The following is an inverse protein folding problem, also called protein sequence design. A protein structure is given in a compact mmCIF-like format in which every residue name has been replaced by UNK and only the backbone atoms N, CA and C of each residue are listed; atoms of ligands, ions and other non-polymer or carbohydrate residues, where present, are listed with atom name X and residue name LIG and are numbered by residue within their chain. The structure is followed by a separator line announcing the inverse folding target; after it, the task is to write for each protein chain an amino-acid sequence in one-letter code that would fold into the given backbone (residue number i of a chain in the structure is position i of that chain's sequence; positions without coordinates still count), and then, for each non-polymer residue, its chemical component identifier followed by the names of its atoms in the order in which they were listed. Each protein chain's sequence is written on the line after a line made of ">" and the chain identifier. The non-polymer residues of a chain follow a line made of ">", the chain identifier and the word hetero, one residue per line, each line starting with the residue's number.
data_IF_840759037474
#
_entry.id   IF_840759037474
#
_cell.length_a   1.000
_cell.length_b   1.000
_cell.length_c   1.000
_cell.angle_alpha   90.00
_cell.angle_beta   90.00
_cell.angle_gamma   90.00
#
_symmetry.space_group_name_H-M   'P 1'
#
loop_
_entity.id
_entity.type
_entity.pdbx_description
1 polymer ?
#
# COMPACT_ATOMS: atom_id res chain seq x y z
N UNK A 1 -14.82 13.72 -22.81
CA UNK A 1 -13.66 12.86 -22.71
C UNK A 1 -12.43 13.42 -21.76
N UNK A 2 -13.07 13.86 -20.58
CA UNK A 2 -11.94 13.93 -19.49
C UNK A 2 -11.06 12.94 -19.26
N UNK A 3 -9.60 13.97 -19.35
CA UNK A 3 -8.45 13.12 -19.42
C UNK A 3 -8.56 12.50 -18.01
N UNK A 4 -8.51 11.23 -18.04
CA UNK A 4 -7.54 10.63 -16.95
C UNK A 4 -6.08 11.90 -16.50
N UNK A 5 -6.01 11.56 -15.11
CA UNK A 5 -5.04 13.32 -14.73
C UNK A 5 -3.70 11.91 -14.70
N UNK A 6 -3.03 12.15 -15.85
CA UNK A 6 -2.07 11.56 -15.53
C UNK A 6 -1.13 11.58 -14.11
N UNK A 7 -1.43 11.98 -13.02
CA UNK A 7 -0.99 12.51 -11.59
C UNK A 7 -0.94 10.57 -11.17
N UNK A 8 -1.62 9.93 -11.35
CA UNK A 8 -1.49 8.63 -10.82
C UNK A 8 -0.45 7.70 -11.43
N UNK A 9 0.25 8.10 -12.56
CA UNK A 9 1.16 7.17 -13.19
C UNK A 9 2.44 7.65 -13.22
N UNK A 10 2.68 9.16 -12.72
CA UNK A 10 4.07 9.51 -13.16
C UNK A 10 4.70 10.06 -11.49
N UNK A 11 3.75 9.88 -10.21
CA UNK A 11 4.89 9.83 -8.99
C UNK A 11 5.32 8.88 -8.56
N UNK A 12 5.15 7.81 -9.22
CA UNK A 12 6.14 6.79 -8.70
C UNK A 12 6.98 5.59 -9.73
N UNK A 13 7.73 6.33 -10.51
CA UNK A 13 8.84 5.90 -11.48
C UNK A 13 9.67 6.72 -10.62
N UNK A 14 10.50 6.37 -9.77
CA UNK A 14 12.07 6.18 -9.22
C UNK A 14 12.40 5.02 -8.71
N UNK A 15 13.92 4.36 -9.72
CA UNK A 15 14.55 3.46 -8.75
C UNK A 15 13.96 1.97 -9.51
N UNK A 16 13.77 1.28 -10.47
CA UNK A 16 14.41 0.33 -11.08
C UNK A 16 15.66 0.44 -11.61
N UNK A 17 16.40 -0.73 -10.81
CA UNK A 17 17.59 -1.34 -11.13
C UNK A 17 18.14 -2.23 -10.70
N UNK A 18 17.75 -3.70 -11.20
CA UNK A 18 18.65 -4.76 -11.52
C UNK A 18 18.80 -5.87 -10.56
N UNK A 19 18.47 -7.06 -10.79
CA UNK A 19 18.85 -8.32 -10.37
C UNK A 19 18.81 -8.81 -9.21
N UNK A 20 18.14 -10.25 -9.21
CA UNK A 20 19.02 -11.26 -8.38
C UNK A 20 17.51 -12.30 -7.88
N UNK A 21 17.29 -13.66 -8.25
CA UNK A 21 16.53 -14.45 -8.18
C UNK A 21 17.01 -14.74 -6.55
N UNK A 22 16.04 -15.49 -5.21
CA UNK A 22 16.04 -16.56 -4.81
C UNK A 22 15.66 -16.61 -3.20
N UNK A 23 14.80 -17.17 -2.92
CA UNK A 23 14.08 -18.06 -1.92
C UNK A 23 14.68 -17.46 -0.53
N UNK A 24 13.74 -16.92 0.53
CA UNK A 24 13.75 -16.83 1.73
C UNK A 24 12.36 -16.53 2.77
N UNK A 25 11.34 -17.39 2.13
CA UNK A 25 9.80 -16.96 2.79
C UNK A 25 10.04 -17.62 4.07
N UNK A 26 10.55 -18.58 4.94
CA UNK A 26 10.33 -19.26 5.93
C UNK A 26 10.84 -19.18 7.28
N UNK A 27 11.52 -17.93 7.66
CA UNK A 27 12.10 -17.88 9.03
C UNK A 27 11.81 -16.96 9.88
N UNK A 28 10.66 -16.05 9.79
CA UNK A 28 10.05 -15.87 11.18
C UNK A 28 8.37 -15.87 11.19
N UNK A 29 8.07 -16.96 12.61
CA UNK A 29 7.12 -17.33 12.68
C UNK A 29 6.07 -16.31 13.50
N UNK A 30 6.17 -15.02 13.70
CA UNK A 30 5.24 -14.09 14.20
C UNK A 30 4.56 -12.93 13.50
N UNK A 31 4.78 -13.12 12.10
CA UNK A 31 3.92 -12.30 10.87
C UNK A 31 2.75 -12.49 10.44
N UNK A 32 1.63 -12.90 11.73
CA UNK A 32 0.43 -13.34 11.12
C UNK A 32 -0.23 -12.19 12.14
N UNK A 33 -0.09 -10.71 11.58
CA UNK A 33 -0.98 -9.44 12.30
C UNK A 33 -1.61 -9.21 11.19
N UNK A 34 -1.67 -9.61 9.86
CA UNK A 34 -2.48 -10.01 8.63
C UNK A 34 -2.88 -10.97 8.73
N UNK A 35 -4.79 -11.11 8.66
CA UNK A 35 -5.56 -12.26 8.91
C UNK A 35 -6.09 -12.02 7.20
N UNK A 36 -4.70 -12.90 5.96
CA UNK A 36 -5.40 -12.19 5.11
C UNK A 36 -6.91 -13.17 4.87
N UNK A 37 -8.03 -14.05 5.66
CA UNK A 37 -8.87 -14.18 5.16
C UNK A 37 -9.61 -13.19 5.52
N UNK A 38 -9.39 -11.57 5.57
CA UNK A 38 -10.56 -10.34 5.55
C UNK A 38 -10.26 -9.64 4.38
N UNK A 39 -9.74 -9.57 3.29
CA UNK A 39 -10.12 -9.11 1.93
C UNK A 39 -11.48 -9.63 0.96
N UNK A 40 -12.61 -9.26 1.85
CA UNK A 40 -13.93 -9.58 1.19
C UNK A 40 -14.37 -8.19 1.57
N UNK A 41 -14.75 -7.27 0.04
CA UNK A 41 -15.12 -6.33 -0.34
C UNK A 41 -16.65 -6.58 -0.23
N UNK A 42 -17.15 -7.76 -0.08
CA UNK A 42 -18.67 -8.14 -0.04
C UNK A 42 -19.20 -8.40 -1.63
N UNK A 43 -21.01 -8.62 -1.17
CA UNK A 43 -21.09 -8.89 -3.03
C UNK A 43 -21.38 -7.59 -4.22
N UNK A 44 -20.56 -8.06 -5.27
CA UNK A 44 -20.46 -6.86 -6.00
C UNK A 44 -21.97 -6.16 -6.24
N UNK A 45 -22.27 -5.27 -5.49
CA UNK A 45 -23.82 -4.52 -5.70
C UNK A 45 -23.33 -3.18 -5.71
N UNK A 46 -24.52 -2.13 -5.91
CA UNK A 46 -24.48 -0.89 -6.36
C UNK A 46 -23.15 -0.08 -5.44
N UNK A 47 -22.79 -0.69 -4.54
CA UNK A 47 -22.00 0.40 -3.49
C UNK A 47 -20.62 -0.80 -3.20
N UNK A 48 -20.32 -1.32 -4.15
CA UNK A 48 -18.97 -2.00 -4.10
C UNK A 48 -17.33 -1.23 -4.57
N UNK A 49 -17.63 -0.33 -4.84
CA UNK A 49 -16.62 0.69 -5.53
C UNK A 49 -16.48 1.97 -4.13
N UNK A 50 -17.82 2.23 -3.47
CA UNK A 50 -17.67 2.75 -2.50
C UNK A 50 -16.64 1.85 -0.98
N UNK A 51 -17.16 0.52 -1.05
CA UNK A 51 -16.46 0.02 0.18
C UNK A 51 -14.82 -0.28 -0.24
N UNK A 52 -14.29 -0.59 -1.88
CA UNK A 52 -13.27 -0.67 -2.27
C UNK A 52 -12.53 0.56 -1.89
N UNK A 53 -13.26 2.19 -2.42
CA UNK A 53 -12.67 3.34 -1.74
C UNK A 53 -12.37 3.57 -0.44
N UNK A 54 -13.45 3.22 0.59
CA UNK A 54 -13.21 2.89 1.76
C UNK A 54 -12.04 2.28 2.52
N UNK A 55 -11.88 1.24 1.73
CA UNK A 55 -11.08 0.06 2.02
C UNK A 55 -9.05 1.29 1.25
N UNK A 56 -9.10 1.54 0.53
CA UNK A 56 -7.99 1.59 0.03
C UNK A 56 -7.88 3.15 0.68
N UNK A 57 -8.84 4.07 1.32
CA UNK A 57 -8.10 5.04 2.11
C UNK A 57 -7.63 4.67 3.34
N UNK A 58 -8.60 3.66 3.63
CA UNK A 58 -7.55 3.25 5.18
C UNK A 58 -6.74 2.97 5.07
N UNK A 59 -6.40 2.00 3.50
CA UNK A 59 -5.25 1.09 3.33
C UNK A 59 -3.95 2.33 3.54
N UNK A 60 -4.38 3.50 2.67
CA UNK A 60 -3.17 4.30 2.37
C UNK A 60 -2.78 4.99 3.23
N UNK A 61 -3.79 5.37 4.64
CA UNK A 61 -3.43 6.19 5.70
C UNK A 61 -2.96 4.83 6.53
N UNK A 62 -2.71 3.75 6.48
CA UNK A 62 -2.14 3.01 7.63
C UNK A 62 -0.59 2.85 6.62
N UNK A 63 -0.46 3.19 5.26
CA UNK A 63 1.49 3.36 4.88
C UNK A 63 1.68 4.31 5.59
N UNK A 64 1.10 5.63 5.65
CA UNK A 64 1.40 6.68 6.21
C UNK A 64 1.94 6.66 8.19
N UNK A 65 0.78 6.25 8.52
CA UNK A 65 1.48 5.71 9.98
C UNK A 65 2.34 5.09 10.17
N UNK A 66 2.64 3.91 9.39
CA UNK A 66 3.54 3.27 9.18
C UNK A 66 5.16 3.75 9.31
N UNK A 67 5.06 4.76 7.87
CA UNK A 67 6.28 5.51 7.64
C UNK A 67 6.94 6.98 8.60
N UNK A 68 5.08 6.97 9.75
CA UNK A 68 6.02 8.03 10.49
C UNK A 68 7.00 7.48 11.37
N UNK A 69 6.77 6.29 11.49
CA UNK A 69 7.67 5.68 12.94
C UNK A 69 8.48 4.98 12.44
N UNK A 70 8.87 5.21 11.45
CA UNK A 70 10.54 5.44 10.17
C UNK A 70 11.58 6.37 10.24
N UNK A 71 10.95 7.59 10.70
CA UNK A 71 11.33 8.78 10.12
C UNK A 71 13.06 9.07 11.02
N UNK A 72 13.07 8.03 12.17
CA UNK A 72 14.95 8.12 12.71
C UNK A 72 15.42 7.03 12.40
N UNK A 73 15.01 6.13 11.54
CA UNK A 73 15.96 4.83 11.14
C UNK A 73 17.14 5.68 11.32
N UNK A 74 18.46 4.41 11.00
CA UNK A 74 19.86 4.87 11.01
C UNK A 74 20.03 4.70 9.68
N UNK A 75 18.68 4.00 8.62
CA UNK A 75 19.32 3.77 7.24
C UNK A 75 18.74 4.87 6.37
N UNK A 76 19.45 5.09 5.73
CA UNK A 76 19.18 6.39 4.85
C UNK A 76 17.77 6.35 3.64
N UNK A 77 17.93 4.81 3.48
CA UNK A 77 17.10 4.07 2.22
C UNK A 77 15.79 4.06 2.74
N UNK A 78 15.64 3.59 4.01
CA UNK A 78 14.40 3.78 4.80
C UNK A 78 13.78 4.90 4.96
N UNK A 79 14.41 6.44 5.63
CA UNK A 79 14.31 7.36 5.90
C UNK A 79 13.66 8.26 4.54
N UNK A 80 14.67 7.93 3.58
CA UNK A 80 13.85 8.64 2.03
C UNK A 80 12.63 7.45 1.65
N UNK A 81 12.63 6.44 1.94
CA UNK A 81 11.29 5.71 1.46
C UNK A 81 10.28 6.22 2.68
N UNK A 82 10.50 6.67 3.82
CA UNK A 82 9.30 6.75 4.97
C UNK A 82 8.67 8.39 4.10
N UNK A 83 9.44 9.28 4.06
CA UNK A 83 9.37 10.71 3.63
C UNK A 83 8.37 10.93 2.12
N UNK A 84 8.73 9.53 1.01
CA UNK A 84 8.65 9.29 -0.27
C UNK A 84 6.50 9.51 0.06
N UNK A 85 6.44 7.96 0.96
CA UNK A 85 5.23 8.06 1.74
C UNK A 85 4.54 8.80 1.95
N UNK A 86 5.30 9.67 2.87
CA UNK A 86 4.32 10.45 3.20
C UNK A 86 3.86 12.02 3.06
N UNK A 87 5.10 11.89 1.49
CA UNK A 87 4.66 12.75 0.51
C UNK A 87 3.41 12.27 -0.56
N UNK A 88 3.32 11.45 -1.10
CA UNK A 88 2.79 11.21 -2.30
C UNK A 88 1.29 10.53 -1.60
N UNK A 89 0.96 9.62 -0.30
CA UNK A 89 -0.19 8.93 -0.13
C UNK A 89 -1.07 9.76 0.54
N UNK A 90 -0.88 10.99 0.58
CA UNK A 90 -2.19 12.18 1.08
C UNK A 90 -2.37 12.42 -0.33
N UNK A 91 -1.83 12.46 -1.36
CA UNK A 91 -2.45 13.25 -2.70
C UNK A 91 -3.42 11.87 -3.23
N UNK A 92 -3.18 10.96 -3.30
CA UNK A 92 -3.64 9.18 -3.35
C UNK A 92 -5.47 9.79 -2.34
N UNK A 93 -5.03 9.44 -1.01
CA UNK A 93 -6.48 9.97 -0.30
C UNK A 93 -7.45 10.82 -0.85
N UNK A 94 -6.92 11.99 -1.11
CA UNK A 94 -7.33 13.57 -1.29
C UNK A 94 -8.16 12.69 -3.01
N UNK A 95 -7.91 12.08 -4.09
CA UNK A 95 -8.18 11.43 -5.03
C UNK A 95 -9.58 10.32 -4.55
N UNK A 96 -9.51 9.81 -3.65
CA UNK A 96 -10.45 8.90 -3.41
C UNK A 96 -11.60 8.96 -2.30
N UNK A 97 -11.44 10.32 -1.76
CA UNK A 97 -12.22 11.26 -0.97
C UNK A 97 -13.00 12.18 -2.07
N UNK A 98 -12.46 12.34 -3.35
CA UNK A 98 -13.47 13.28 -4.44
C UNK A 98 -14.32 12.41 -4.78
N UNK A 99 -13.62 10.83 -5.17
CA UNK A 99 -14.53 9.83 -5.70
C UNK A 99 -15.61 9.36 -4.84
N UNK A 100 -15.72 9.20 -2.97
CA UNK A 100 -16.60 9.19 -2.34
C UNK A 100 -17.97 10.01 -2.26
N UNK A 101 -17.76 11.32 -2.79
CA UNK A 101 -18.24 12.91 -2.86
C UNK A 101 -18.70 12.63 -4.01
N UNK A 102 -18.45 12.51 -4.90
CA UNK A 102 -18.64 12.84 -6.50
C UNK A 102 -20.15 11.75 -7.07
N UNK A 103 -19.74 10.49 -6.43
CA UNK A 103 -20.36 8.93 -6.90
C UNK A 103 -21.39 8.74 -5.69
N UNK A 104 -21.07 9.01 -4.52
CA UNK A 104 -22.23 8.90 -3.27
C UNK A 104 -22.19 9.99 -2.62
N UNK A 105 -22.40 11.48 -2.59
CA UNK A 105 -22.55 12.33 -1.47
C UNK A 105 -21.90 11.97 -0.02
N UNK A 106 -20.64 11.29 -0.18
CA UNK A 106 -20.49 10.52 1.31
C UNK A 106 -19.41 11.33 1.80
N UNK A 107 -19.12 12.40 2.49
CA UNK A 107 -18.51 13.35 3.22
C UNK A 107 -17.60 12.68 4.11
N UNK A 108 -17.95 11.62 4.99
CA UNK A 108 -17.91 11.07 5.96
C UNK A 108 -16.44 10.67 5.56
N UNK A 109 -15.72 11.13 6.85
CA UNK A 109 -14.24 10.40 7.39
C UNK A 109 -14.01 8.99 7.24
N UNK A 110 -13.15 8.27 6.80
CA UNK A 110 -12.77 6.59 6.72
C UNK A 110 -11.98 7.19 8.22
N UNK A 111 -11.92 6.16 9.08
CA UNK A 111 -11.55 6.60 10.05
C UNK A 111 -10.21 5.17 9.82
N UNK A 112 -8.83 5.98 10.42
CA UNK A 112 -7.65 5.37 10.78
C UNK A 112 -7.43 3.91 10.66
N UNK A 113 -6.61 3.01 10.13
CA UNK A 113 -6.54 2.32 10.79
C UNK A 113 -5.12 1.77 11.93
N UNK A 114 -6.03 0.51 12.39
CA UNK A 114 -4.71 -0.02 13.34
C UNK A 114 -3.53 0.26 12.36
N UNK A 115 -2.14 0.79 13.09
CA UNK A 115 -1.02 0.14 12.41
C UNK A 115 0.04 -0.43 13.64
N UNK A 116 0.94 -1.42 12.30
CA UNK A 116 1.75 -1.97 12.87
C UNK A 116 2.44 -1.08 14.14
N UNK A 117 2.79 -1.49 15.20
CA UNK A 117 3.67 -1.40 16.25
C UNK A 117 5.28 -1.38 16.15
N UNK A 118 5.99 -0.70 15.46
CA UNK A 118 7.46 -1.15 14.90
C UNK A 118 8.34 -1.25 16.23
N UNK A 119 8.15 -0.96 17.46
CA UNK A 119 8.78 -0.47 18.44
C UNK A 119 9.85 0.15 18.67
N UNK A 120 11.49 -0.14 19.08
CA UNK A 120 12.29 0.70 19.14
C UNK A 120 13.26 0.88 18.32
N UNK A 121 13.85 1.82 18.31
CA UNK A 121 15.26 2.16 16.75
C UNK A 121 16.12 0.85 16.98
N UNK A 122 16.24 -0.24 17.39
CA UNK A 122 17.39 -1.17 17.42
C UNK A 122 17.53 -1.70 15.95
N UNK A 123 18.39 -2.83 16.23
CA UNK A 123 19.07 -3.39 14.90
C UNK A 123 17.91 -3.96 14.06
N UNK A 124 16.68 -4.62 14.67
CA UNK A 124 15.91 -5.22 13.82
C UNK A 124 14.77 -4.41 13.40
N UNK A 125 14.81 -2.78 13.66
CA UNK A 125 13.77 -1.68 13.47
C UNK A 125 13.39 -1.66 12.02
N UNK A 126 14.63 -1.97 11.10
CA UNK A 126 14.08 -1.43 9.80
C UNK A 126 13.86 -3.47 9.15
N UNK A 127 14.33 -4.12 9.75
CA UNK A 127 13.53 -5.58 9.11
C UNK A 127 11.88 -5.37 9.30
N UNK A 128 11.56 -5.42 10.68
CA UNK A 128 10.01 -4.88 11.00
C UNK A 128 9.68 -3.89 9.98
N UNK A 129 9.95 -2.80 10.11
CA UNK A 129 9.56 -1.88 8.70
C UNK A 129 9.38 -2.69 7.53
N UNK A 130 10.12 -3.26 6.87
CA UNK A 130 10.09 -3.82 5.77
C UNK A 130 9.35 -4.88 5.55
N UNK A 131 9.17 -5.76 6.80
CA UNK A 131 8.31 -6.76 6.86
C UNK A 131 6.67 -5.85 6.83
N UNK A 132 6.27 -5.61 7.73
CA UNK A 132 5.00 -4.90 7.73
C UNK A 132 4.75 -3.54 6.59
N UNK A 133 6.01 -3.31 5.68
CA UNK A 133 5.56 -2.57 4.71
C UNK A 133 5.16 -3.53 3.26
N UNK A 134 6.20 -4.83 3.17
CA UNK A 134 5.93 -5.56 2.67
C UNK A 134 4.41 -6.60 2.36
N UNK A 135 3.54 -6.53 3.71
CA UNK A 135 2.31 -7.22 4.28
C UNK A 135 1.55 -6.04 3.54
N UNK A 136 1.54 -4.73 4.17
CA UNK A 136 1.13 -3.95 3.76
C UNK A 136 0.78 -3.72 2.12
N UNK A 137 1.48 -3.94 0.66
CA UNK A 137 1.35 -3.77 0.25
C UNK A 137 0.85 -5.64 -0.53
N UNK A 138 1.46 -6.67 -0.51
CA UNK A 138 0.72 -7.94 -0.31
C UNK A 138 -1.28 -7.62 -0.07
N UNK A 139 -1.68 -6.91 0.60
CA UNK A 139 -2.96 -6.60 0.92
C UNK A 139 -3.40 -5.61 -0.03
N UNK A 140 -2.84 -4.59 -0.46
CA UNK A 140 -3.00 -3.85 -1.38
C UNK A 140 -3.40 -4.44 -2.75
N UNK A 141 -3.11 -5.25 -3.05
CA UNK A 141 -2.90 -5.99 -4.51
C UNK A 141 -3.88 -7.03 -3.91
N UNK A 142 -4.23 -7.35 -3.11
CA UNK A 142 -5.38 -8.35 -3.28
C UNK A 142 -6.87 -7.67 -2.81
N UNK A 143 -6.67 -6.35 -2.37
CA UNK A 143 -7.89 -5.35 -2.57
C UNK A 143 -8.19 -5.07 -4.12
N UNK A 144 -7.10 -4.83 -4.59
CA UNK A 144 -7.14 -4.49 -6.01
C UNK A 144 -8.04 -5.48 -7.18
N UNK A 145 -7.16 -6.91 -6.85
CA UNK A 145 -7.55 -8.06 -7.44
C UNK A 145 -8.73 -8.63 -7.22
N UNK A 146 -9.61 -7.98 -5.99
CA UNK A 146 -11.20 -8.39 -5.78
C UNK A 146 -11.97 -7.35 -6.06
N UNK A 147 -11.41 -5.52 -6.16
CA UNK A 147 -12.50 -4.77 -6.69
C UNK A 147 -12.28 -5.38 -8.62
N UNK A 148 -11.44 -5.82 -9.11
CA UNK A 148 -11.40 -6.00 -10.34
C UNK A 148 -12.64 -7.08 -11.02
N UNK A 149 -12.33 -8.10 -10.38
CA UNK A 149 -13.83 -8.78 -10.44
C UNK A 149 -14.89 -8.48 -9.84
N UNK A 150 -15.18 -7.21 -9.38
CA UNK A 150 -16.43 -6.89 -9.28
C UNK A 150 -16.97 -5.99 -9.55
N UNK A 151 -16.29 -4.53 -9.74
CA UNK A 151 -16.60 -2.98 -10.61
C UNK A 151 -16.59 -3.72 -12.13
N UNK A 152 -17.72 -2.62 -12.19
CA UNK A 152 -17.89 -2.36 -13.49
C UNK A 152 -17.38 -0.86 -13.92
N UNK A 153 -16.70 -0.04 -13.16
CA UNK A 153 -17.01 1.16 -13.15
C UNK A 153 -15.28 1.28 -13.84
N UNK A 154 -15.45 1.96 -15.05
CA UNK A 154 -13.56 1.90 -15.54
C UNK A 154 -12.80 2.85 -14.53
N UNK A 155 -13.11 4.06 -14.26
CA UNK A 155 -12.14 4.33 -13.65
C UNK A 155 -11.47 3.39 -11.99
N UNK A 156 -12.35 2.96 -11.45
CA UNK A 156 -11.89 1.94 -10.23
C UNK A 156 -11.32 0.82 -10.90
N UNK A 157 -11.46 0.74 -12.06
CA UNK A 157 -10.57 -0.44 -12.78
C UNK A 157 -8.95 -0.31 -13.21
N UNK A 158 -9.12 0.84 -13.69
CA UNK A 158 -7.69 1.69 -14.28
C UNK A 158 -7.15 2.11 -13.07
N UNK A 159 -7.59 2.63 -12.00
CA UNK A 159 -7.23 2.66 -10.68
C UNK A 159 -6.70 1.39 -10.25
N UNK A 160 -7.51 0.34 -9.97
CA UNK A 160 -6.67 -0.85 -9.35
C UNK A 160 -5.58 -1.71 -10.35
N UNK A 161 -5.73 -1.42 -11.72
CA UNK A 161 -4.36 -1.73 -12.44
C UNK A 161 -3.22 -0.98 -12.04
N UNK A 162 -3.48 0.37 -11.61
CA UNK A 162 -1.98 1.15 -11.68
C UNK A 162 -2.02 1.03 -10.06
N UNK A 163 -2.39 1.37 -8.98
CA UNK A 163 -1.95 0.19 -7.65
C UNK A 163 -1.35 -1.15 -7.87
N UNK A 164 -1.79 -2.07 -8.19
CA UNK A 164 -1.52 -3.45 -8.52
C UNK A 164 0.25 -3.03 -9.24
N UNK A 165 0.56 -2.62 -10.26
CA UNK A 165 1.57 -2.62 -10.52
C UNK A 165 2.45 -1.56 -9.72
N UNK A 166 2.14 -0.85 -9.13
CA UNK A 166 2.61 0.29 -8.45
C UNK A 166 3.05 -1.13 -6.97
N UNK A 167 1.96 -1.47 -6.54
CA UNK A 167 2.66 -2.22 -5.41
C UNK A 167 3.56 -3.74 -5.84
N UNK A 168 3.49 -3.87 -6.62
CA UNK A 168 4.34 -5.08 -7.20
C UNK A 168 5.29 -4.89 -7.52
N UNK A 169 5.66 -3.24 -8.05
CA UNK A 169 6.94 -3.11 -8.18
C UNK A 169 7.81 -2.80 -7.00
N UNK A 170 7.18 -1.81 -5.85
CA UNK A 170 7.62 -1.86 -4.54
C UNK A 170 8.00 -2.93 -3.91
N UNK A 171 6.78 -3.61 -4.27
CA UNK A 171 7.44 -5.72 -3.64
C UNK A 171 8.49 -6.20 -3.67
N UNK A 172 9.09 -5.95 -5.33
CA UNK A 172 10.34 -5.83 -5.70
C UNK A 172 11.41 -5.21 -4.79
N UNK A 173 11.36 -4.02 -4.94
CA UNK A 173 12.17 -3.58 -4.16
C UNK A 173 12.57 -3.96 -2.68
N UNK A 174 11.48 -3.55 -1.88
CA UNK A 174 11.54 -4.58 0.12
C UNK A 174 12.12 -5.45 -0.58
N UNK A 175 11.87 -6.26 -1.29
CA UNK A 175 12.05 -7.96 -1.44
C UNK A 175 13.88 -7.84 -1.36
N UNK A 176 13.84 -6.92 -1.99
CA UNK A 176 15.92 -6.76 -2.38
C UNK A 176 16.13 -6.04 -1.75
N UNK A 177 16.30 -5.75 -0.70
CA UNK A 177 16.02 -5.07 0.25
C UNK A 177 16.58 -6.29 1.79
N UNK A 178 15.61 -6.71 1.79
CA UNK A 178 15.36 -7.95 2.98
C UNK A 178 16.95 -8.59 2.50
N UNK A 179 16.54 -8.64 1.47
CA UNK A 179 17.99 -9.81 0.78
C UNK A 179 19.50 -9.48 1.23
N UNK A 180 19.75 -7.85 0.31
CA UNK A 180 20.39 -6.99 0.77
C UNK A 180 21.14 -7.12 2.14
N UNK A 181 20.02 -6.47 3.09
CA UNK A 181 20.66 -6.02 4.17
C UNK A 181 20.46 -7.33 5.25
N UNK A 182 20.02 -8.44 5.46
CA UNK A 182 19.57 -9.31 5.99
C UNK A 182 19.98 -10.73 5.81
N UNK A 183 19.77 -10.95 4.33
CA UNK A 183 20.28 -12.39 3.55
C UNK A 183 18.91 -13.62 3.91
N UNK A 184 17.81 -12.83 3.63
CA UNK A 184 16.66 -13.39 3.47
C UNK A 184 15.89 -13.17 1.95
#
# INVERSE_FOLDING_TARGET
>A
MQKISLALALSLALVSGLIGFGVGYVLTPDYAMYDKSRMDLGRPDRTIDLRYINAMISHHQGAILLAKQAEQSERKEVRDLAFAIQKSEPELIAELYRWKNDWYNDKRTVPDPLAAKLGDYNATFDLRFLNALVAHHESGILMTKEIRNKSSRNEVLDNADAVETFLSDGLNLLRGWRSEWYNL
#
